data_IF_706537433270
#
_entry.id   IF_706537433270
#
_cell.length_a   1.000
_cell.length_b   1.000
_cell.length_c   1.000
_cell.angle_alpha   90.00
_cell.angle_beta   90.00
_cell.angle_gamma   90.00
#
_symmetry.space_group_name_H-M   'P 1'
#
loop_
_entity.id
_entity.type
_entity.pdbx_description
1 polymer ?
#
# COMPACT_ATOMS: atom_id res chain seq x y z
N UNK A 1 10.07 -5.38 1.84
CA UNK A 1 9.69 -4.79 3.19
C UNK A 1 9.54 -3.12 3.12
N UNK A 2 8.83 -2.44 4.02
CA UNK A 2 8.78 -1.08 3.69
C UNK A 2 9.22 -0.66 4.93
N UNK A 3 9.61 0.38 4.61
CA UNK A 3 10.28 1.42 6.08
C UNK A 3 9.89 2.73 6.26
N UNK A 4 9.25 3.05 7.23
CA UNK A 4 8.98 4.06 8.19
C UNK A 4 9.30 5.21 7.42
N UNK A 5 10.65 5.50 7.80
CA UNK A 5 11.71 6.65 7.24
C UNK A 5 11.24 6.59 5.62
N UNK A 6 10.82 6.25 4.96
CA UNK A 6 11.46 6.05 3.62
C UNK A 6 9.58 5.97 2.97
N UNK A 7 8.82 6.41 4.53
CA UNK A 7 7.04 6.62 3.67
C UNK A 7 6.55 7.90 2.71
N UNK A 8 6.30 7.61 1.63
CA UNK A 8 5.97 8.35 0.69
C UNK A 8 4.86 9.31 1.35
N UNK A 9 4.74 10.61 0.95
CA UNK A 9 3.93 11.85 0.81
C UNK A 9 2.48 11.51 0.37
N UNK A 10 2.60 10.97 -1.19
CA UNK A 10 1.32 10.77 -1.94
C UNK A 10 0.27 9.33 -0.63
N UNK A 11 0.96 9.03 0.42
CA UNK A 11 -0.15 7.91 1.06
C UNK A 11 -0.83 8.80 1.94
N UNK A 12 -1.95 8.25 1.71
CA UNK A 12 -3.19 9.09 2.98
C UNK A 12 -2.06 8.60 4.45
N UNK A 13 -2.98 9.36 5.27
CA UNK A 13 -2.59 9.26 6.36
C UNK A 13 -3.02 7.90 7.13
N UNK A 14 -2.48 7.02 7.86
CA UNK A 14 -2.61 6.35 8.57
C UNK A 14 -1.59 5.08 8.59
N UNK A 15 -1.92 3.55 9.32
CA UNK A 15 -0.98 2.64 9.41
C UNK A 15 -0.19 1.79 7.96
N UNK A 16 -1.34 1.70 7.08
CA UNK A 16 -0.89 1.29 5.79
C UNK A 16 -0.14 2.63 4.74
N UNK A 17 0.67 2.57 4.26
CA UNK A 17 1.94 2.96 3.00
C UNK A 17 2.91 2.42 2.91
N UNK A 18 2.67 2.46 1.12
CA UNK A 18 3.92 2.37 0.17
C UNK A 18 5.17 3.30 0.77
N UNK A 19 6.34 3.05 1.16
CA UNK A 19 7.38 3.26 0.78
C UNK A 19 8.08 3.81 -0.42
N UNK A 20 9.13 4.42 -0.41
CA UNK A 20 10.26 5.09 -1.31
C UNK A 20 11.09 3.98 -2.00
N UNK A 21 10.93 2.53 -1.81
CA UNK A 21 11.87 1.54 -2.24
C UNK A 21 10.92 0.85 -3.09
N UNK A 22 9.44 0.96 -3.45
CA UNK A 22 8.43 0.53 -4.14
C UNK A 22 8.62 0.78 -5.79
N UNK A 23 9.18 -0.67 -6.12
CA UNK A 23 9.79 -0.91 -7.38
C UNK A 23 8.23 -1.00 -8.51
N UNK A 24 6.85 -0.43 -8.13
CA UNK A 24 6.01 -0.53 -9.24
C UNK A 24 5.58 -2.11 -9.52
N UNK A 25 5.62 -3.07 -8.77
CA UNK A 25 5.56 -4.31 -9.48
C UNK A 25 4.02 -4.59 -9.54
N UNK A 26 2.91 -3.84 -8.66
CA UNK A 26 1.65 -3.86 -9.08
C UNK A 26 1.17 -4.76 -8.27
N UNK A 27 1.44 -5.66 -7.23
CA UNK A 27 1.36 -6.97 -6.60
C UNK A 27 -0.14 -6.36 -5.56
N UNK A 28 0.32 -4.86 -4.70
CA UNK A 28 -0.46 -4.61 -3.87
C UNK A 28 -1.69 -3.94 -4.58
N UNK A 29 -1.74 -3.39 -5.41
CA UNK A 29 -3.23 -2.81 -5.94
C UNK A 29 -3.90 -3.67 -6.74
N UNK A 30 -3.35 -4.74 -7.02
CA UNK A 30 -4.22 -6.05 -8.33
C UNK A 30 -4.33 -6.98 -6.93
N UNK A 31 -3.96 -6.84 -6.03
CA UNK A 31 -4.94 -7.66 -4.56
C UNK A 31 -5.84 -7.25 -3.99
N UNK A 32 -5.32 -5.84 -3.84
CA UNK A 32 -6.50 -4.65 -2.74
C UNK A 32 -6.49 -3.21 -3.33
N UNK A 33 -6.81 -3.00 -4.71
CA UNK A 33 -7.64 -1.95 -5.39
C UNK A 33 -7.93 -0.90 -4.65
N UNK A 34 -8.58 -1.44 -3.48
CA UNK A 34 -10.06 -0.47 -2.59
C UNK A 34 -8.99 0.23 -1.70
N UNK A 35 -8.02 0.00 -1.66
CA UNK A 35 -6.49 0.90 -0.61
C UNK A 35 -5.22 0.98 -1.48
N UNK A 36 -5.21 0.39 -2.25
CA UNK A 36 -3.33 0.55 -3.02
C UNK A 36 -4.25 1.02 -4.37
N UNK A 37 -3.59 1.74 -5.20
CA UNK A 37 -3.70 2.14 -6.67
C UNK A 37 -2.31 2.53 -7.23
N UNK A 38 -2.08 2.27 -8.18
CA UNK A 38 -0.79 2.70 -9.22
C UNK A 38 -1.06 4.77 -9.18
N UNK A 39 0.43 5.01 -8.98
CA UNK A 39 0.38 6.49 -8.82
C UNK A 39 1.49 7.32 -9.49
N UNK A 40 1.48 6.68 -11.17
CA UNK A 40 2.62 6.82 -11.52
C UNK A 40 4.20 5.62 -12.07
N UNK A 41 4.85 6.14 -11.52
CA UNK A 41 5.99 5.67 -10.92
C UNK A 41 6.19 4.46 -9.85
N UNK A 42 5.05 4.20 -9.07
CA UNK A 42 5.04 3.59 -7.74
C UNK A 42 4.01 4.02 -7.29
N UNK A 43 3.36 2.82 -6.32
CA UNK A 43 2.27 2.65 -5.75
C UNK A 43 1.83 3.39 -4.53
N UNK A 44 0.96 3.48 -4.58
CA UNK A 44 0.68 4.49 -3.02
C UNK A 44 -1.14 3.76 -2.26
N UNK A 45 -0.89 4.11 -0.99
CA UNK A 45 -2.20 3.90 -0.03
C UNK A 45 -3.42 5.43 -0.58
N UNK A 46 -4.24 4.75 -0.96
CA UNK A 46 -4.88 6.04 -1.43
C UNK A 46 -6.20 5.97 -0.82
N UNK A 47 -6.57 4.88 0.20
CA UNK A 47 -7.25 4.91 1.40
C UNK A 47 -7.03 3.82 2.63
N UNK A 48 -7.01 4.18 4.12
CA UNK A 48 -7.41 3.45 4.87
C UNK A 48 -8.46 2.28 5.28
N UNK A 49 -7.69 1.20 5.30
CA UNK A 49 -8.98 0.00 5.40
C UNK A 49 -9.68 0.28 6.96
N UNK A 50 -10.76 -0.01 6.97
CA UNK A 50 -12.20 -0.37 8.36
C UNK A 50 -11.28 -1.60 8.89
N UNK A 51 -11.40 -2.04 10.12
CA UNK A 51 -11.18 -2.30 10.96
C UNK A 51 -12.40 -3.81 10.63
N UNK A 52 -11.21 -5.09 10.33
CA UNK A 52 -12.16 -6.20 10.06
C UNK A 52 -11.88 -6.64 8.54
N UNK A 53 -12.44 -7.25 8.04
CA UNK A 53 -12.09 -8.20 6.37
C UNK A 53 -11.60 -7.46 5.55
N UNK A 54 -11.27 -5.77 5.64
CA UNK A 54 -10.67 -4.53 4.57
C UNK A 54 -9.11 -4.61 5.12
N UNK A 55 -8.91 -4.93 6.77
CA UNK A 55 -7.51 -4.83 7.34
C UNK A 55 -7.03 -6.29 6.92
N UNK A 56 -7.51 -7.26 6.88
CA UNK A 56 -7.31 -8.58 6.89
C UNK A 56 -6.71 -9.02 5.23
N UNK A 57 -7.82 -8.13 4.05
CA UNK A 57 -7.21 -7.56 2.81
C UNK A 57 -5.92 -6.97 2.49
N UNK A 58 -5.94 -6.14 3.03
CA UNK A 58 -4.60 -4.82 2.90
C UNK A 58 -3.66 -5.54 3.41
N UNK A 59 -3.74 -6.47 4.53
CA UNK A 59 -2.35 -6.75 4.99
C UNK A 59 -2.13 -8.29 4.42
N UNK A 60 -3.01 -8.90 3.67
CA UNK A 60 -2.26 -9.88 2.63
C UNK A 60 -1.36 -9.46 1.32
N UNK A 61 -2.24 -8.26 1.07
CA UNK A 61 -1.56 -7.53 -0.17
C UNK A 61 0.26 -7.27 0.11
N UNK A 62 -0.05 -6.75 1.39
CA UNK A 62 1.17 -5.75 1.69
C UNK A 62 2.11 -7.27 2.39
N UNK A 63 2.18 -7.88 2.31
CA UNK A 63 2.71 -9.19 2.72
C UNK A 63 3.15 -9.82 1.51
N UNK A 64 2.26 -9.17 -0.11
CA UNK A 64 2.58 -9.91 -1.01
C UNK A 64 3.44 -9.49 -1.72
N UNK A 65 3.83 -8.12 -1.12
CA UNK A 65 4.72 -6.83 -1.75
C UNK A 65 6.36 -7.94 -1.53
N UNK A 66 7.29 -6.87 -2.47
CA UNK A 66 8.48 -7.33 -2.46
C UNK A 66 8.85 -6.48 -1.13
#
# INVERSE_FOLDING_TARGET
MAHQEKRRTENVSGPFYVDSSCIDCGTCWQWDPQHFEDHGQQARVWAQPRPGAETERALMAAQACP
#
